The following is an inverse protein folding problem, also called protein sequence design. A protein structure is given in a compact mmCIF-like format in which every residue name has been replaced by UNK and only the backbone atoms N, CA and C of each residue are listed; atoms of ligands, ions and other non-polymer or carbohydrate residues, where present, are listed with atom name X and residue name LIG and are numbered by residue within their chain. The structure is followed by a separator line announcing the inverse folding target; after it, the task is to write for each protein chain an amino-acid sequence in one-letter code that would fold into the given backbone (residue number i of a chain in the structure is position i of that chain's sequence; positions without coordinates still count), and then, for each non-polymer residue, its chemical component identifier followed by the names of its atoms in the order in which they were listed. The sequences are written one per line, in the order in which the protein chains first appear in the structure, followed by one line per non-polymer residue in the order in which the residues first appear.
data_IF_972267608313
#
_entry.id   IF_972267608313
#
_cell.length_a   1.000
_cell.length_b   1.000
_cell.length_c   1.000
_cell.angle_alpha   90.00
_cell.angle_beta   90.00
_cell.angle_gamma   90.00
#
_symmetry.space_group_name_H-M   'P 1'
#
loop_
_entity.id
_entity.type
_entity.pdbx_description
1 polymer ?
#
# COMPACT_ATOMS: atom_id res chain seq x y z
N UNK A 1 66.37 40.47 -29.21
CA UNK A 1 66.45 39.28 -28.32
C UNK A 1 66.18 37.99 -29.66
N UNK A 2 67.20 37.21 -29.56
CA UNK A 2 67.14 36.49 -30.59
C UNK A 2 66.43 34.83 -30.54
N UNK A 3 65.56 34.78 -30.88
CA UNK A 3 65.00 33.55 -30.51
C UNK A 3 64.88 32.56 -31.15
N UNK A 4 65.92 31.73 -30.51
CA UNK A 4 66.19 30.30 -30.90
C UNK A 4 64.87 29.37 -31.27
N UNK A 5 65.18 28.18 -32.49
CA UNK A 5 64.21 27.55 -32.67
C UNK A 5 64.33 26.54 -32.12
N UNK A 6 62.90 25.92 -31.12
CA UNK A 6 62.60 25.10 -30.76
C UNK A 6 61.60 24.09 -31.43
N UNK A 7 61.47 22.68 -30.90
CA UNK A 7 61.19 21.73 -31.42
C UNK A 7 59.59 21.61 -30.49
N UNK A 8 58.45 21.02 -31.07
CA UNK A 8 57.41 21.19 -30.03
C UNK A 8 56.93 20.08 -29.40
N UNK A 9 56.62 20.28 -27.96
CA UNK A 9 56.67 19.81 -26.75
C UNK A 9 55.20 20.39 -26.04
N UNK A 10 54.75 18.98 -25.73
CA UNK A 10 53.18 19.62 -24.87
C UNK A 10 53.76 20.29 -23.81
N UNK A 11 52.93 20.93 -23.06
CA UNK A 11 53.38 21.75 -22.19
C UNK A 11 52.29 21.38 -20.84
N UNK A 12 50.97 21.09 -21.23
CA UNK A 12 50.12 20.54 -20.14
C UNK A 12 49.18 19.74 -21.28
N UNK A 13 48.63 19.07 -20.77
CA UNK A 13 47.44 17.80 -20.94
C UNK A 13 46.68 17.10 -20.47
N UNK A 14 45.42 17.04 -20.46
CA UNK A 14 44.33 16.24 -19.86
C UNK A 14 44.79 14.50 -19.92
N UNK A 15 45.13 13.94 -18.96
CA UNK A 15 45.15 12.11 -19.17
C UNK A 15 44.32 11.73 -18.87
N UNK A 16 42.90 11.60 -18.22
CA UNK A 16 41.90 10.66 -17.71
C UNK A 16 40.85 12.10 -17.30
N UNK A 17 39.37 11.43 -18.30
CA UNK A 17 38.42 12.48 -17.59
C UNK A 17 36.88 11.65 -17.37
N UNK A 18 36.11 11.23 -16.25
CA UNK A 18 35.06 10.95 -16.49
C UNK A 18 34.11 12.05 -16.22
N UNK A 19 33.30 11.32 -17.01
CA UNK A 19 31.93 12.82 -17.41
C UNK A 19 30.64 12.05 -17.40
N UNK A 20 29.35 12.86 -16.98
CA UNK A 20 28.00 11.98 -17.20
C UNK A 20 27.50 12.36 -18.73
N UNK A 21 26.89 11.53 -19.48
CA UNK A 21 26.06 12.05 -20.22
C UNK A 21 25.53 13.21 -20.52
N UNK A 22 25.37 13.94 -21.54
CA UNK A 22 24.80 15.34 -21.80
C UNK A 22 25.55 16.62 -21.22
N UNK A 23 26.58 16.37 -20.74
CA UNK A 23 27.66 17.12 -20.11
C UNK A 23 28.39 17.88 -21.34
N UNK A 24 28.77 18.82 -20.75
CA UNK A 24 30.54 19.44 -22.02
C UNK A 24 31.45 19.18 -21.59
N UNK A 25 32.55 17.99 -22.71
CA UNK A 25 33.75 18.06 -22.12
C UNK A 25 34.47 18.79 -22.68
N UNK A 26 35.87 19.23 -21.77
CA UNK A 26 37.12 19.99 -22.42
C UNK A 26 38.30 18.80 -22.32
N UNK A 27 39.03 18.72 -23.12
CA UNK A 27 40.52 17.85 -22.99
C UNK A 27 41.10 19.08 -23.52
N UNK A 28 42.39 19.90 -22.81
CA UNK A 28 43.41 20.30 -22.90
C UNK A 28 44.57 19.97 -23.29
N UNK A 29 44.56 20.79 -24.19
CA UNK A 29 46.36 20.16 -25.01
C UNK A 29 46.85 21.78 -25.17
N UNK A 30 48.20 22.11 -24.37
CA UNK A 30 48.89 23.36 -24.75
C UNK A 30 50.13 22.65 -25.57
N UNK A 31 50.73 23.51 -25.88
CA UNK A 31 52.24 23.01 -26.57
C UNK A 31 53.25 24.58 -26.54
N UNK A 32 54.32 24.55 -26.66
CA UNK A 32 55.67 24.95 -26.53
C UNK A 32 56.46 24.90 -28.00
N UNK A 33 56.89 25.77 -28.52
CA UNK A 33 57.55 25.59 -29.28
C UNK A 33 58.53 26.70 -30.51
N UNK A 34 59.02 27.20 -31.10
CA UNK A 34 59.42 27.81 -32.10
C UNK A 34 59.65 27.14 -33.13
N UNK A 35 58.90 27.72 -34.59
CA UNK A 35 57.62 28.05 -34.67
C UNK A 35 56.71 27.48 -34.08
N UNK A 36 55.77 28.47 -33.74
CA UNK A 36 54.24 27.91 -32.64
C UNK A 36 53.97 26.99 -33.10
N UNK A 37 53.72 25.70 -32.44
CA UNK A 37 53.47 24.17 -33.14
C UNK A 37 51.87 24.71 -33.10
N UNK A 38 51.26 23.51 -34.12
CA UNK A 38 49.83 23.28 -34.17
C UNK A 38 49.37 22.47 -33.77
N UNK A 39 48.39 21.98 -33.28
CA UNK A 39 47.42 21.02 -32.49
C UNK A 39 46.59 20.58 -33.09
N UNK A 40 46.62 19.07 -33.33
CA UNK A 40 45.39 18.86 -33.91
C UNK A 40 44.94 17.56 -32.66
N UNK A 41 43.79 17.23 -33.00
CA UNK A 41 42.81 15.83 -32.31
C UNK A 41 42.44 15.21 -32.83
N UNK A 42 42.28 13.93 -32.72
CA UNK A 42 41.95 12.70 -33.26
C UNK A 42 41.15 11.89 -31.95
N UNK A 43 40.10 11.39 -32.22
CA UNK A 43 39.56 9.68 -31.95
C UNK A 43 40.15 8.44 -32.28
N UNK A 44 40.91 7.74 -31.09
CA UNK A 44 41.68 6.38 -31.19
C UNK A 44 40.41 5.85 -31.88
N UNK A 45 40.46 4.95 -33.29
CA UNK A 45 39.49 3.91 -33.84
C UNK A 45 38.21 4.45 -34.36
N UNK A 46 38.52 5.86 -34.26
CA UNK A 46 36.83 6.20 -34.54
C UNK A 46 37.02 7.51 -35.29
N UNK A 47 35.86 8.36 -36.12
CA UNK A 47 36.08 10.00 -35.88
C UNK A 47 35.36 11.26 -34.76
N UNK A 48 35.92 12.28 -34.71
CA UNK A 48 36.07 13.09 -34.17
C UNK A 48 33.75 13.35 -34.25
N UNK A 49 33.14 13.61 -32.94
CA UNK A 49 32.33 14.05 -33.39
C UNK A 49 31.85 15.13 -34.27
N UNK A 50 31.50 15.39 -35.25
CA UNK A 50 31.53 16.64 -36.36
C UNK A 50 30.63 17.32 -35.96
N UNK A 51 29.72 17.32 -35.60
CA UNK A 51 28.69 18.34 -35.15
C UNK A 51 28.53 19.14 -34.01
N UNK A 52 29.66 18.62 -33.11
CA UNK A 52 29.20 18.69 -31.25
C UNK A 52 30.87 19.13 -31.13
N UNK A 53 31.83 19.13 -32.04
CA UNK A 53 33.09 19.24 -31.58
C UNK A 53 33.92 20.52 -31.80
N UNK A 54 34.60 21.02 -31.33
CA UNK A 54 35.28 22.38 -31.44
C UNK A 54 36.59 22.81 -31.22
N UNK A 55 38.02 23.37 -31.71
CA UNK A 55 39.30 22.94 -31.30
C UNK A 55 39.20 24.49 -30.99
N UNK A 56 39.21 25.24 -29.59
CA UNK A 56 40.07 26.24 -29.32
C UNK A 56 41.09 26.39 -28.52
N UNK A 57 42.13 27.08 -29.07
CA UNK A 57 43.28 27.32 -28.53
C UNK A 57 43.97 26.32 -27.80
N UNK A 58 43.65 25.28 -28.95
CA UNK A 58 44.47 23.79 -28.49
C UNK A 58 43.41 23.39 -27.52
N UNK A 59 42.49 23.69 -26.77
CA UNK A 59 41.53 22.58 -26.14
C UNK A 59 40.62 21.92 -26.92
N UNK A 60 40.51 20.48 -26.80
CA UNK A 60 39.37 19.96 -27.57
C UNK A 60 37.55 20.18 -26.95
N UNK A 61 36.93 20.69 -27.37
CA UNK A 61 36.02 21.01 -26.72
C UNK A 61 34.28 19.83 -27.28
N UNK A 62 33.79 19.18 -26.54
CA UNK A 62 32.84 18.24 -27.12
C UNK A 62 31.41 18.68 -26.12
N UNK A 63 30.74 19.20 -27.11
CA UNK A 63 29.21 19.32 -25.61
C UNK A 63 27.91 18.40 -26.15
N UNK A 64 27.14 18.11 -24.85
CA UNK A 64 26.12 17.46 -25.11
C UNK A 64 26.85 15.63 -25.47
N UNK A 65 27.82 15.18 -24.41
CA UNK A 65 28.71 14.25 -24.39
C UNK A 65 27.67 12.77 -24.86
N UNK A 66 27.72 11.84 -25.74
CA UNK A 66 26.89 10.29 -25.27
C UNK A 66 27.75 9.44 -24.73
N UNK A 67 27.07 8.37 -24.79
CA UNK A 67 28.12 7.23 -23.94
C UNK A 67 29.36 6.80 -25.83
N UNK A 68 28.82 6.88 -26.57
CA UNK A 68 29.64 6.44 -28.13
C UNK A 68 31.02 7.96 -28.19
N UNK A 69 30.25 8.77 -27.42
CA UNK A 69 31.97 9.87 -27.11
C UNK A 69 32.92 9.44 -26.47
N UNK A 70 32.63 8.53 -25.60
CA UNK A 70 33.91 7.95 -24.61
C UNK A 70 34.91 7.03 -25.30
N UNK A 71 36.26 6.82 -24.81
CA UNK A 71 37.18 6.54 -25.62
C UNK A 71 38.42 7.09 -25.32
N UNK A 72 39.45 6.84 -26.55
CA UNK A 72 40.84 7.39 -25.98
C UNK A 72 40.93 8.88 -26.79
N UNK A 73 41.46 9.83 -26.55
CA UNK A 73 41.19 10.88 -28.03
C UNK A 73 42.86 11.47 -27.61
N UNK A 74 43.53 11.40 -28.77
CA UNK A 74 45.16 11.87 -28.89
C UNK A 74 45.08 13.04 -29.01
N UNK A 75 45.78 14.31 -28.57
CA UNK A 75 46.38 15.74 -28.82
C UNK A 75 47.98 15.08 -30.10
N UNK A 76 47.99 15.07 -31.03
CA UNK A 76 49.19 15.80 -31.69
C UNK A 76 49.52 17.33 -31.80
N UNK A 77 51.17 17.64 -31.48
CA UNK A 77 51.49 18.75 -31.45
C UNK A 77 52.82 18.67 -32.62
N UNK A 78 52.98 19.95 -33.46
CA UNK A 78 53.50 19.79 -34.77
C UNK A 78 54.21 20.98 -35.22
N UNK A 79 55.57 21.11 -35.08
CA UNK A 79 55.98 22.18 -36.06
C UNK A 79 57.29 21.79 -36.79
N UNK A 80 58.08 22.77 -37.53
CA UNK A 80 59.13 22.36 -38.75
C UNK A 80 59.89 21.65 -37.66
N UNK A 81 60.43 21.73 -36.17
CA UNK A 81 61.69 20.96 -35.94
C UNK A 81 61.44 19.97 -34.61
N UNK A 82 59.86 19.46 -34.65
CA UNK A 82 59.69 18.45 -33.99
C UNK A 82 57.90 18.25 -33.82
N UNK A 83 57.79 17.21 -33.46
CA UNK A 83 56.49 16.74 -33.13
C UNK A 83 56.32 15.56 -31.73
N UNK A 84 54.88 16.18 -30.75
CA UNK A 84 54.96 15.18 -29.43
C UNK A 84 53.36 14.94 -29.83
N UNK A 85 53.57 14.14 -28.77
CA UNK A 85 51.90 13.25 -28.46
C UNK A 85 51.57 13.14 -27.12
N UNK A 86 50.39 13.13 -26.89
CA UNK A 86 49.14 12.68 -25.70
C UNK A 86 48.46 12.19 -25.88
N UNK A 87 48.06 10.82 -24.95
CA UNK A 87 46.92 10.60 -24.90
C UNK A 87 45.74 11.22 -23.66
N UNK A 88 44.63 11.00 -24.00
CA UNK A 88 43.36 11.40 -23.05
C UNK A 88 42.25 10.38 -22.70
N UNK A 89 41.78 9.77 -21.82
CA UNK A 89 41.28 8.47 -21.60
C UNK A 89 39.74 9.64 -21.48
N UNK A 90 38.51 9.27 -21.82
CA UNK A 90 37.12 9.77 -21.60
C UNK A 90 36.34 8.69 -21.02
N UNK A 91 35.85 8.57 -20.32
CA UNK A 91 34.86 7.58 -20.03
C UNK A 91 33.58 8.51 -19.91
N UNK A 92 32.44 8.16 -20.36
CA UNK A 92 31.14 8.42 -20.07
C UNK A 92 30.16 7.47 -19.55
N UNK A 93 29.92 8.49 -18.42
CA UNK A 93 28.59 7.50 -17.19
C UNK A 93 27.36 7.75 -17.59
N UNK A 94 26.51 6.93 -17.27
CA UNK A 94 25.09 7.61 -17.46
C UNK A 94 24.96 8.77 -16.12
N UNK A 95 23.99 9.49 -16.59
CA UNK A 95 23.44 10.84 -15.54
C UNK A 95 22.92 10.39 -14.54
N UNK A 96 23.56 10.99 -13.17
CA UNK A 96 22.73 10.81 -12.26
C UNK A 96 21.58 11.43 -11.80
N UNK A 97 20.67 10.23 -11.99
CA UNK A 97 18.87 11.08 -11.62
C UNK A 97 18.17 9.96 -11.41
N UNK A 98 17.26 10.33 -10.09
CA UNK A 98 16.21 9.98 -9.48
C UNK A 98 14.62 9.42 -10.47
N UNK A 99 14.56 8.64 -10.84
CA UNK A 99 13.23 7.33 -11.21
C UNK A 99 12.22 7.82 -10.22
N UNK A 100 12.27 7.26 -8.98
CA UNK A 100 11.58 7.21 -7.96
C UNK A 100 12.01 8.07 -6.50
N UNK A 101 10.83 8.49 -6.55
CA UNK A 101 11.38 9.36 -5.26
C UNK A 101 10.35 9.23 -3.83
N UNK A 102 10.50 8.85 -2.69
CA UNK A 102 9.66 8.86 -1.63
C UNK A 102 8.36 10.33 -1.66
N UNK A 103 7.41 10.43 -1.52
CA UNK A 103 6.63 11.26 -1.11
C UNK A 103 7.16 12.35 -0.23
N UNK A 104 6.77 13.74 -0.24
CA UNK A 104 7.68 14.41 0.72
C UNK A 104 7.17 14.13 1.92
N UNK A 105 6.00 13.59 2.24
CA UNK A 105 5.60 12.92 3.55
C UNK A 105 4.89 11.63 3.52
N UNK A 106 5.28 10.73 4.24
CA UNK A 106 5.15 9.85 4.42
C UNK A 106 3.96 9.35 6.21
N UNK A 107 3.21 9.07 6.28
CA UNK A 107 2.00 8.30 7.37
C UNK A 107 1.94 6.89 7.46
N UNK A 108 1.94 6.91 8.84
CA UNK A 108 1.91 4.91 8.80
C UNK A 108 1.30 4.99 10.52
N UNK A 109 0.47 4.02 11.03
CA UNK A 109 0.34 3.80 12.44
C UNK A 109 1.51 3.18 13.00
N UNK A 110 1.13 2.99 14.34
CA UNK A 110 1.89 2.23 14.92
C UNK A 110 1.57 0.68 14.91
N UNK A 111 3.07 0.08 15.21
CA UNK A 111 2.74 -1.76 14.34
C UNK A 111 2.91 -1.62 12.62
N UNK A 112 2.48 -0.47 11.94
CA UNK A 112 2.52 -0.45 10.51
C UNK A 112 3.88 -1.43 9.55
N UNK A 113 3.96 -1.43 9.06
CA UNK A 113 5.23 -1.87 7.92
C UNK A 113 5.15 -0.45 6.75
N UNK A 114 6.04 0.30 6.75
CA UNK A 114 6.14 1.76 5.99
C UNK A 114 7.34 1.57 4.95
N UNK A 115 7.10 1.75 3.87
CA UNK A 115 8.01 1.80 2.61
C UNK A 115 8.41 3.04 1.82
N UNK A 116 9.34 3.60 1.83
CA UNK A 116 10.15 4.93 1.27
C UNK A 116 10.83 4.39 0.20
N UNK A 117 10.26 4.71 -1.16
CA UNK A 117 10.63 4.15 -2.61
C UNK A 117 12.09 5.41 -3.02
N UNK A 118 12.88 4.61 -2.88
CA UNK A 118 14.00 5.59 -3.76
C UNK A 118 14.52 4.49 -4.93
N UNK A 119 14.81 5.38 -5.77
CA UNK A 119 15.13 4.43 -6.95
C UNK A 119 16.07 5.57 -8.32
N UNK A 120 16.96 5.46 -8.41
CA UNK A 120 17.92 6.52 -9.29
C UNK A 120 18.77 5.91 -10.38
N UNK A 121 19.02 6.26 -11.36
CA UNK A 121 19.64 5.51 -12.52
C UNK A 121 20.72 6.75 -12.44
N UNK A 122 21.81 5.89 -13.09
CA UNK A 122 23.74 6.19 -13.03
C UNK A 122 24.19 6.52 -11.57
N UNK A 123 23.65 5.84 -10.45
CA UNK A 123 23.60 5.13 -9.38
C UNK A 123 24.48 4.13 -8.98
N UNK A 124 25.81 4.07 -8.80
CA UNK A 124 26.38 2.69 -8.20
C UNK A 124 25.77 2.56 -6.80
N UNK A 125 25.21 2.93 -5.93
CA UNK A 125 25.51 2.92 -4.87
C UNK A 125 23.82 3.99 -4.06
N UNK A 126 23.07 3.35 -3.68
CA UNK A 126 21.65 3.89 -2.52
C UNK A 126 22.06 3.58 -1.08
N UNK A 127 22.07 5.18 -0.40
CA UNK A 127 22.33 5.32 1.02
C UNK A 127 20.78 5.86 1.90
N UNK A 128 20.96 5.80 2.26
CA UNK A 128 19.71 6.00 3.68
C UNK A 128 19.86 6.46 4.52
N UNK A 129 19.53 8.00 4.80
CA UNK A 129 20.18 8.73 6.42
C UNK A 129 18.74 8.91 7.25
N UNK A 130 19.22 9.30 8.60
CA UNK A 130 17.57 9.88 9.10
C UNK A 130 18.62 11.18 10.00
N UNK A 131 17.51 12.52 10.00
CA UNK A 131 18.17 12.90 10.43
C UNK A 131 18.27 13.38 12.12
N UNK A 132 20.14 13.78 12.32
CA UNK A 132 20.25 13.55 13.71
C UNK A 132 20.04 12.51 14.61
N UNK A 133 20.16 10.86 13.93
CA UNK A 133 20.34 9.59 14.01
C UNK A 133 20.58 8.63 13.50
N UNK A 134 20.91 7.15 13.76
CA UNK A 134 20.40 6.13 13.31
C UNK A 134 19.68 5.87 12.74
N UNK A 135 19.55 4.90 11.46
CA UNK A 135 18.53 4.04 11.33
C UNK A 135 17.37 3.05 11.82
N UNK A 136 16.57 3.16 12.17
CA UNK A 136 15.73 2.25 12.92
C UNK A 136 16.59 0.83 13.06
N UNK A 137 16.22 0.25 13.96
CA UNK A 137 17.12 -1.34 13.82
C UNK A 137 16.37 -1.97 12.80
N UNK A 138 15.19 -2.14 12.78
CA UNK A 138 13.27 -2.86 11.98
C UNK A 138 13.88 -2.39 10.52
N UNK A 139 14.51 -1.68 10.49
CA UNK A 139 14.58 -1.40 8.72
C UNK A 139 15.65 -2.33 7.78
N UNK A 140 14.97 -2.62 6.84
CA UNK A 140 15.38 -2.98 5.67
C UNK A 140 15.71 -2.42 4.13
N UNK A 141 17.00 -2.21 3.75
CA UNK A 141 16.96 -1.69 2.39
C UNK A 141 17.04 -2.86 1.40
N UNK A 142 16.22 -2.78 0.09
CA UNK A 142 16.17 -3.85 -0.84
C UNK A 142 17.02 -3.29 -1.72
N UNK A 143 17.49 -3.65 -2.64
CA UNK A 143 18.00 -3.80 -3.92
C UNK A 143 18.34 -3.08 -4.53
N UNK A 144 17.16 -2.72 -5.26
CA UNK A 144 16.46 -1.17 -5.63
C UNK A 144 15.97 -0.02 -5.10
N UNK A 145 16.83 -0.13 -3.83
CA UNK A 145 17.27 1.13 -3.03
C UNK A 145 15.95 1.53 -1.94
N UNK A 146 14.95 1.08 -2.52
CA UNK A 146 13.34 0.88 -1.24
C UNK A 146 13.66 1.11 -0.14
N UNK A 147 13.41 1.85 1.01
CA UNK A 147 13.70 1.56 2.62
C UNK A 147 12.44 0.72 3.05
N UNK A 148 12.29 -0.48 3.68
CA UNK A 148 11.14 -0.97 4.73
C UNK A 148 11.20 -0.99 5.78
N UNK A 149 10.23 0.19 6.59
CA UNK A 149 10.35 0.02 8.11
C UNK A 149 9.48 -0.56 8.31
N UNK A 150 9.53 -1.79 9.32
CA UNK A 150 8.86 -2.98 9.52
C UNK A 150 8.42 -2.37 11.16
N UNK A 151 7.30 -2.68 11.52
CA UNK A 151 6.53 -2.99 12.74
C UNK A 151 6.39 -1.15 13.70
N UNK A 152 6.40 -0.21 12.48
CA UNK A 152 6.93 0.93 12.91
C UNK A 152 6.30 1.71 14.36
N UNK A 153 6.86 2.63 15.16
CA UNK A 153 7.11 2.98 16.59
C UNK A 153 6.93 4.65 16.24
N UNK A 154 6.51 5.31 16.95
CA UNK A 154 6.38 6.84 17.12
C UNK A 154 7.94 7.26 16.96
N UNK A 155 8.90 6.47 17.89
CA UNK A 155 10.20 6.54 17.39
C UNK A 155 11.01 6.86 16.80
N UNK A 156 10.18 5.91 15.47
CA UNK A 156 10.50 5.69 13.82
C UNK A 156 10.39 6.96 13.80
N UNK A 157 9.51 8.33 13.62
CA UNK A 157 9.01 9.32 12.87
C UNK A 157 10.42 10.66 13.11
N UNK A 158 10.42 11.00 11.62
CA UNK A 158 11.81 11.74 11.45
C UNK A 158 11.70 11.89 10.20
N UNK A 159 12.54 12.76 9.36
CA UNK A 159 13.10 12.83 8.29
C UNK A 159 14.13 12.33 7.80
N UNK A 160 13.76 11.42 6.55
CA UNK A 160 14.70 10.32 6.04
C UNK A 160 15.47 10.92 4.71
N UNK A 161 16.70 10.57 4.67
CA UNK A 161 17.26 11.20 3.56
C UNK A 161 17.89 10.04 2.83
N UNK A 162 16.83 9.80 1.54
CA UNK A 162 17.91 8.71 0.38
C UNK A 162 18.56 9.90 -0.63
N UNK A 163 19.74 9.47 -0.52
CA UNK A 163 21.11 9.90 -1.14
C UNK A 163 21.65 8.68 -2.16
N UNK A 164 21.65 9.27 -3.52
CA UNK A 164 22.22 8.55 -4.84
C UNK A 164 23.44 8.82 -5.15
N UNK A 165 24.29 7.95 -5.61
CA UNK A 165 25.46 8.12 -5.31
C UNK A 165 26.33 7.76 -7.03
N UNK A 166 27.04 8.28 -7.53
CA UNK A 166 28.21 7.69 -8.60
C UNK A 166 29.44 8.48 -8.18
N UNK A 167 30.46 7.96 -9.07
CA UNK A 167 31.72 8.52 -9.42
C UNK A 167 32.34 9.68 -9.27
N UNK A 168 30.86 11.15 -9.35
CA UNK A 168 31.47 12.01 -9.61
C UNK A 168 30.34 13.49 -8.38
N UNK A 169 29.11 13.26 -8.42
CA UNK A 169 28.55 13.10 -7.39
C UNK A 169 27.63 12.83 -6.60
N UNK A 170 26.16 13.25 -5.69
CA UNK A 170 25.67 12.60 -5.13
C UNK A 170 24.24 13.59 -5.64
N UNK A 171 22.63 13.20 -5.40
CA UNK A 171 21.92 14.22 -5.12
C UNK A 171 21.25 13.37 -4.00
N UNK A 172 20.02 14.40 -3.71
CA UNK A 172 19.37 13.51 -2.45
C UNK A 172 18.12 13.58 -2.32
N UNK A 173 17.79 13.23 -1.83
CA UNK A 173 15.79 13.73 -1.45
C UNK A 173 15.21 13.12 -0.27
N UNK A 174 14.50 14.34 0.78
CA UNK A 174 14.42 13.87 1.82
C UNK A 174 12.71 13.93 2.29
N UNK A 175 12.65 12.74 3.17
CA UNK A 175 10.35 12.74 3.60
C UNK A 175 10.50 12.91 4.85
N UNK A 176 9.43 13.33 5.39
CA UNK A 176 9.39 13.45 6.32
C UNK A 176 8.32 12.42 6.95
N UNK A 177 8.48 11.28 7.86
CA UNK A 177 7.95 10.27 8.33
C UNK A 177 7.30 10.69 9.42
N UNK A 178 5.96 10.34 9.67
CA UNK A 178 5.36 10.68 10.71
C UNK A 178 4.64 9.07 11.46
N UNK A 179 4.64 8.78 12.31
CA UNK A 179 4.32 8.37 12.85
C UNK A 179 2.55 8.24 14.12
N UNK A 180 1.38 7.87 13.85
CA UNK A 180 0.19 7.93 14.64
C UNK A 180 0.51 6.73 15.48
N UNK A 181 0.26 7.10 16.77
CA UNK A 181 0.30 6.01 17.81
C UNK A 181 -0.90 5.19 17.80
N UNK A 182 -1.99 5.83 17.13
CA UNK A 182 -3.61 4.89 17.07
C UNK A 182 -3.33 3.59 16.11
N UNK A 183 -3.05 1.84 16.55
CA UNK A 183 -3.02 0.71 15.38
C UNK A 183 -4.56 1.28 14.69
N UNK A 184 -4.81 0.50 13.36
CA UNK A 184 -5.87 0.67 12.75
C UNK A 184 -6.73 -0.41 12.89
N UNK A 185 -6.34 -2.02 13.84
CA UNK A 185 -7.26 -2.86 14.19
C UNK A 185 -6.44 -3.87 14.68
N UNK A 186 -7.64 -4.84 15.57
CA UNK A 186 -6.95 -5.85 16.33
C UNK A 186 -5.79 -6.39 15.84
N UNK A 187 -6.12 -6.73 14.71
CA UNK A 187 -4.64 -7.12 13.98
C UNK A 187 -3.75 -7.02 13.71
N UNK A 188 -3.86 -5.47 13.66
CA UNK A 188 -2.07 -4.80 13.52
C UNK A 188 -1.62 -5.32 14.99
N UNK A 189 -2.64 -4.44 16.06
CA UNK A 189 -1.99 -5.22 17.34
C UNK A 189 -1.22 -6.01 17.59
N UNK A 190 -2.26 -7.76 17.15
CA UNK A 190 -1.39 -8.80 17.04
C UNK A 190 -0.13 -8.75 16.81
N UNK A 191 -0.16 -8.30 15.10
CA UNK A 191 0.89 -8.29 14.30
C UNK A 191 2.25 -7.66 15.06
N UNK A 192 1.86 -6.46 15.83
CA UNK A 192 2.94 -5.61 16.04
C UNK A 192 3.58 -5.81 17.72
N UNK A 193 2.43 -6.76 18.53
CA UNK A 193 2.55 -6.95 19.78
C UNK A 193 2.53 -8.41 20.20
N UNK A 194 3.52 -9.31 19.41
CA UNK A 194 3.36 -10.71 20.03
C UNK A 194 2.39 -11.07 21.02
N UNK A 195 2.99 -10.63 22.43
CA UNK A 195 1.96 -10.75 23.78
C UNK A 195 1.12 -9.86 24.18
N UNK A 196 0.58 -9.56 23.01
CA UNK A 196 -0.50 -8.46 23.31
C UNK A 196 -2.03 -9.74 24.24
N UNK A 197 -2.70 -8.89 25.05
CA UNK A 197 -3.63 -10.09 25.46
C UNK A 197 -5.11 -9.55 25.23
N UNK A 198 -6.40 -10.49 25.12
CA UNK A 198 -7.44 -9.78 24.84
C UNK A 198 -7.74 -8.52 25.96
N UNK A 199 -8.89 -7.42 25.43
CA UNK A 199 -8.80 -6.62 26.34
C UNK A 199 -9.17 -5.51 25.10
N UNK A 200 -10.01 -4.06 25.75
CA UNK A 200 -10.29 -3.40 25.41
C UNK A 200 -9.15 -2.23 24.89
N UNK A 201 -9.23 -1.81 23.48
CA UNK A 201 -7.56 -0.89 22.40
C UNK A 201 -8.76 0.06 21.97
N UNK A 202 -7.55 0.95 21.81
CA UNK A 202 -8.02 1.99 20.47
C UNK A 202 -7.51 1.91 19.50
N UNK A 203 -8.54 1.72 18.34
CA UNK A 203 -8.36 1.92 17.23
C UNK A 203 -8.84 2.68 16.21
N UNK A 204 -7.93 3.18 15.41
CA UNK A 204 -8.05 4.55 14.13
C UNK A 204 -8.13 3.77 12.65
N UNK A 205 -9.05 2.78 12.29
CA UNK A 205 -9.02 2.20 10.85
C UNK A 205 -8.56 3.37 9.93
N UNK A 206 -8.72 4.69 9.78
CA UNK A 206 -8.44 5.30 8.70
C UNK A 206 -7.37 6.47 8.76
N UNK A 207 -6.92 6.33 10.08
CA UNK A 207 -5.84 6.86 10.56
C UNK A 207 -6.18 8.66 10.54
N UNK A 208 -4.86 9.63 10.97
CA UNK A 208 -5.76 10.66 10.62
C UNK A 208 -6.38 11.50 9.78
N UNK A 209 -6.90 12.53 10.04
CA UNK A 209 -8.59 13.18 9.69
C UNK A 209 -9.40 12.66 8.90
N UNK A 210 -9.50 11.41 9.35
CA UNK A 210 -10.56 10.37 8.57
C UNK A 210 -11.78 10.39 10.17
N UNK A 211 -11.81 8.86 10.84
CA UNK A 211 -13.18 9.14 11.42
C UNK A 211 -12.69 8.66 13.25
N UNK A 212 -12.72 9.36 13.84
CA UNK A 212 -12.29 9.41 15.31
C UNK A 212 -12.04 8.20 15.74
N UNK A 213 -10.89 7.97 16.70
CA UNK A 213 -10.41 7.14 17.25
C UNK A 213 -12.11 6.43 18.15
N UNK A 214 -11.61 5.28 18.16
CA UNK A 214 -13.07 4.76 18.92
C UNK A 214 -12.50 2.89 19.52
N UNK A 215 -13.21 3.42 20.99
CA UNK A 215 -12.82 1.79 21.63
C UNK A 215 -13.45 0.85 21.11
N UNK A 216 -12.83 -0.52 21.21
CA UNK A 216 -12.97 -1.84 20.75
C UNK A 216 -12.67 -2.96 21.46
N UNK A 217 -13.24 -3.94 21.40
CA UNK A 217 -12.59 -5.24 22.09
C UNK A 217 -12.06 -6.58 21.21
N UNK A 218 -10.51 -6.23 21.63
CA UNK A 218 -9.89 -7.34 20.87
C UNK A 218 -9.84 -8.45 21.22
N UNK A 219 -10.29 -9.59 20.58
CA UNK A 219 -9.76 -10.96 20.96
C UNK A 219 -8.70 -11.42 20.47
N UNK A 220 -7.76 -11.60 21.10
CA UNK A 220 -6.17 -11.99 20.44
C UNK A 220 -6.00 -13.49 20.74
N UNK A 221 -7.66 -14.57 20.48
CA UNK A 221 -6.91 -15.86 21.05
C UNK A 221 -8.28 -16.41 19.74
N UNK A 222 -9.12 -15.99 19.42
CA UNK A 222 -9.78 -16.55 18.71
C UNK A 222 -9.00 -16.29 16.97
N UNK A 223 -9.52 -17.73 15.84
CA UNK A 223 -9.53 -17.19 14.50
C UNK A 223 -7.86 -17.59 14.53
N UNK A 224 -7.14 -18.61 15.51
CA UNK A 224 -6.10 -19.01 15.69
C UNK A 224 -4.81 -17.76 16.15
N UNK A 225 -5.25 -16.78 17.03
CA UNK A 225 -4.82 -16.01 17.48
C UNK A 225 -4.35 -14.46 16.07
N UNK A 226 -5.15 -14.31 15.85
CA UNK A 226 -4.79 -13.15 14.52
C UNK A 226 -5.25 -11.78 15.35
N UNK A 227 -5.69 -12.09 16.27
CA UNK A 227 -6.41 -10.70 17.02
C UNK A 227 -7.71 -10.15 16.05
N UNK A 228 -9.02 -10.12 16.31
CA UNK A 228 -9.84 -10.16 16.14
C UNK A 228 -10.67 -9.09 16.77
N UNK A 229 -11.23 -7.94 15.76
CA UNK A 229 -12.06 -6.96 16.27
C UNK A 229 -13.49 -7.21 16.49
N UNK A 230 -14.10 -6.96 17.66
CA UNK A 230 -15.52 -7.33 18.12
C UNK A 230 -15.95 -6.35 18.39
N UNK A 231 -17.21 -5.72 17.97
CA UNK A 231 -18.24 -5.03 18.15
C UNK A 231 -19.53 -5.71 18.74
N UNK A 232 -19.80 -5.40 19.52
CA UNK A 232 -21.24 -5.70 20.30
C UNK A 232 -22.33 -4.66 20.40
N UNK A 233 -23.69 -5.44 20.18
CA UNK A 233 -24.61 -4.62 19.78
C UNK A 233 -25.65 -4.65 20.80
N UNK A 234 -27.16 -3.90 20.86
CA UNK A 234 -28.39 -4.63 21.29
C UNK A 234 -29.43 -5.33 21.24
N UNK A 235 -29.19 -6.23 20.47
CA UNK A 235 -29.90 -7.31 19.53
C UNK A 235 -28.81 -8.81 19.84
N UNK A 236 -27.79 -9.03 20.65
CA UNK A 236 -27.33 -10.16 20.77
C UNK A 236 -28.16 -11.03 21.27
N UNK A 237 -28.80 -10.84 22.33
CA UNK A 237 -30.01 -12.35 23.26
C UNK A 237 -30.64 -12.93 22.20
N UNK A 238 -31.52 -13.98 21.92
CA UNK A 238 -32.53 -14.65 21.49
C UNK A 238 -33.62 -13.38 21.78
N UNK A 239 -34.06 -12.73 20.94
CA UNK A 239 -35.00 -12.62 20.89
C UNK A 239 -36.90 -13.28 20.62
N UNK A 240 -37.39 -13.36 20.78
CA UNK A 240 -39.11 -13.58 21.22
C UNK A 240 -39.53 -12.37 19.79
N UNK A 241 -40.11 -13.18 18.82
CA UNK A 241 -41.07 -12.38 17.40
C UNK A 241 -42.55 -13.40 17.55
N UNK A 242 -43.40 -12.47 17.79
CA UNK A 242 -44.50 -13.56 18.12
C UNK A 242 -46.02 -13.11 17.98
N UNK A 243 -47.24 -13.94 18.29
CA UNK A 243 -48.29 -13.25 17.69
C UNK A 243 -48.97 -12.20 18.84
N UNK A 244 -47.82 -11.77 19.70
CA UNK A 244 -48.18 -10.82 20.72
C UNK A 244 -48.08 -9.27 19.86
N UNK A 245 -47.30 -8.95 18.51
CA UNK A 245 -47.55 -8.01 17.67
C UNK A 245 -48.70 -8.53 17.33
N UNK A 246 -49.80 -7.38 17.55
CA UNK A 246 -50.96 -7.52 16.37
C UNK A 246 -50.83 -7.22 15.02
N UNK A 247 -51.09 -7.89 14.41
CA UNK A 247 -51.37 -7.63 12.90
C UNK A 247 -49.95 -7.79 12.34
N UNK A 248 -48.86 -8.42 12.53
CA UNK A 248 -48.04 -8.76 12.02
C UNK A 248 -48.02 -9.87 11.04
N UNK A 249 -48.71 -9.63 9.94
CA UNK A 249 -48.95 -10.41 8.47
C UNK A 249 -48.46 -9.97 7.25
N UNK A 250 -47.94 -8.74 7.40
CA UNK A 250 -47.30 -7.94 6.33
C UNK A 250 -46.23 -8.31 6.47
N UNK A 251 -44.81 -8.22 4.70
CA UNK A 251 -43.88 -8.34 4.90
C UNK A 251 -43.03 -7.36 5.62
N UNK A 252 -42.05 -7.55 6.57
CA UNK A 252 -41.36 -7.07 7.54
C UNK A 252 -41.83 -6.33 8.29
N UNK A 253 -42.76 -6.61 8.84
CA UNK A 253 -43.94 -6.03 9.68
C UNK A 253 -43.36 -5.99 11.34
N UNK A 254 -43.02 -7.00 11.76
CA UNK A 254 -41.54 -6.44 12.97
C UNK A 254 -40.07 -6.19 12.16
N UNK A 255 -40.25 -5.28 12.83
CA UNK A 255 -38.57 -4.33 12.78
C UNK A 255 -37.92 -3.90 14.54
N UNK A 256 -36.67 -4.39 13.91
CA UNK A 256 -35.75 -4.20 15.14
C UNK A 256 -34.34 -3.56 14.61
N UNK A 257 -33.93 -2.36 15.01
CA UNK A 257 -33.06 -1.46 14.77
C UNK A 257 -31.22 -2.08 15.20
N UNK A 258 -30.60 -1.95 15.11
CA UNK A 258 -29.40 -2.58 15.48
C UNK A 258 -28.72 -1.73 15.69
N UNK A 259 -28.42 -1.19 17.39
CA UNK A 259 -27.38 -0.02 17.70
C UNK A 259 -26.02 -0.81 17.88
N UNK A 260 -25.05 -0.28 17.42
CA UNK A 260 -23.95 -0.72 17.63
C UNK A 260 -23.00 -0.24 18.69
N UNK A 261 -22.28 -0.48 19.92
CA UNK A 261 -22.41 -0.03 21.52
C UNK A 261 -21.12 1.09 21.22
N UNK A 262 -21.15 2.26 21.02
CA UNK A 262 -20.30 3.39 21.14
C UNK A 262 -18.97 3.82 19.79
N UNK A 263 -20.10 2.94 18.82
CA UNK A 263 -19.61 3.30 17.13
C UNK A 263 -19.96 3.75 16.49
N UNK A 264 -19.93 4.66 15.39
CA UNK A 264 -20.69 4.89 14.92
C UNK A 264 -20.70 4.22 13.19
N UNK A 265 -21.57 4.27 12.34
CA UNK A 265 -21.75 3.81 10.99
C UNK A 265 -20.51 3.94 9.86
N UNK A 266 -19.72 5.13 10.77
CA UNK A 266 -18.71 5.40 9.22
C UNK A 266 -17.37 4.56 9.96
N UNK A 267 -17.65 4.79 10.83
CA UNK A 267 -16.17 3.85 11.89
C UNK A 267 -16.46 2.69 11.53
N UNK A 268 -17.63 1.93 11.42
CA UNK A 268 -17.98 0.52 11.76
C UNK A 268 -17.45 0.44 9.56
N UNK A 269 -17.70 1.20 9.10
CA UNK A 269 -17.38 1.03 7.42
C UNK A 269 -15.60 0.92 7.28
N UNK A 270 -15.12 2.04 8.02
CA UNK A 270 -13.78 2.06 8.47
C UNK A 270 -12.97 1.01 8.48
N UNK A 271 -13.82 0.13 9.60
CA UNK A 271 -13.20 -0.93 10.33
C UNK A 271 -13.39 -2.41 9.05
N UNK A 272 -14.83 -2.36 8.77
CA UNK A 272 -14.82 -2.95 7.55
C UNK A 272 -13.59 -3.15 6.03
N UNK A 273 -13.31 -1.77 6.02
CA UNK A 273 -12.55 -1.90 4.41
C UNK A 273 -10.83 -2.26 5.15
N UNK A 274 -10.23 -1.98 6.56
CA UNK A 274 -8.92 -2.22 6.65
C UNK A 274 -8.64 -3.43 7.47
N UNK A 275 -9.69 -4.35 7.62
CA UNK A 275 -9.86 -6.24 7.61
C UNK A 275 -9.85 -6.95 6.54
N UNK A 276 -9.52 -8.00 6.42
CA UNK A 276 -9.35 -8.52 5.43
C UNK A 276 -10.92 -9.94 5.35
N UNK A 277 -11.31 -9.80 6.59
CA UNK A 277 -12.55 -10.69 6.87
C UNK A 277 -13.74 -10.07 7.82
N UNK A 278 -14.77 -9.99 7.54
CA UNK A 278 -15.78 -9.81 8.35
C UNK A 278 -16.86 -10.27 8.22
N UNK A 279 -17.40 -11.02 9.83
CA UNK A 279 -18.61 -11.72 9.79
C UNK A 279 -19.03 -11.36 10.95
N UNK A 280 -20.34 -11.76 10.98
CA UNK A 280 -21.67 -11.74 11.87
C UNK A 280 -22.54 -12.84 11.50
N UNK A 281 -22.75 -13.65 12.60
CA UNK A 281 -23.68 -14.74 12.64
C UNK A 281 -25.40 -13.94 12.87
N UNK A 282 -25.92 -14.84 12.23
CA UNK A 282 -27.16 -14.31 12.34
C UNK A 282 -28.69 -15.64 11.96
N UNK A 283 -29.44 -15.45 12.63
CA UNK A 283 -30.20 -16.90 12.99
C UNK A 283 -31.44 -16.57 13.55
N UNK A 284 -33.09 -17.04 12.72
CA UNK A 284 -33.85 -17.09 12.86
C UNK A 284 -34.56 -18.66 13.63
N UNK A 285 -34.93 -18.84 14.20
CA UNK A 285 -35.40 -19.80 15.06
C UNK A 285 -37.61 -19.71 14.33
N UNK A 286 -37.79 -20.41 13.89
CA UNK A 286 -39.74 -20.09 13.14
C UNK A 286 -40.47 -21.51 14.39
N UNK A 287 -41.74 -21.32 14.59
CA UNK A 287 -42.44 -22.46 14.68
C UNK A 287 -43.86 -22.28 13.80
N UNK A 288 -44.12 -23.45 13.35
CA UNK A 288 -45.15 -23.82 12.51
C UNK A 288 -44.99 -22.76 10.76
N UNK A 289 -46.14 -22.47 10.47
CA UNK A 289 -46.26 -21.92 9.04
C UNK A 289 -45.86 -20.65 8.53
N UNK A 290 -44.82 -20.26 9.04
CA UNK A 290 -43.93 -18.87 8.58
C UNK A 290 -43.34 -18.70 7.24
N UNK A 291 -43.69 -17.88 6.25
CA UNK A 291 -43.01 -17.85 5.09
C UNK A 291 -42.04 -17.00 6.03
N UNK A 292 -40.68 -17.07 4.96
CA UNK A 292 -39.88 -16.06 5.21
C UNK A 292 -39.28 -15.74 4.02
N UNK A 293 -37.95 -16.21 3.74
CA UNK A 293 -37.03 -15.55 2.72
C UNK A 293 -37.69 -15.22 1.30
N UNK A 294 -38.18 -16.93 0.90
CA UNK A 294 -38.45 -17.36 -0.81
C UNK A 294 -39.53 -16.18 -0.98
N UNK A 295 -40.74 -15.85 -0.19
CA UNK A 295 -41.60 -14.71 -0.53
C UNK A 295 -41.42 -13.27 -0.12
N UNK A 296 -40.15 -13.09 0.44
CA UNK A 296 -39.80 -11.86 0.74
C UNK A 296 -40.52 -11.44 1.86
N UNK A 297 -41.21 -12.05 3.09
CA UNK A 297 -41.52 -11.52 4.36
C UNK A 297 -40.21 -11.51 5.26
N UNK A 298 -39.20 -11.55 4.72
CA UNK A 298 -38.34 -11.50 5.66
C UNK A 298 -36.75 -10.72 5.57
N UNK A 299 -35.92 -9.96 5.46
CA UNK A 299 -34.80 -9.80 5.51
C UNK A 299 -33.98 -9.09 6.26
N UNK A 300 -32.99 -8.97 5.88
CA UNK A 300 -31.88 -7.97 6.78
C UNK A 300 -31.64 -6.81 6.21
N UNK A 301 -30.89 -5.60 7.13
CA UNK A 301 -30.82 -4.57 5.69
C UNK A 301 -29.24 -4.06 6.30
N UNK A 302 -28.41 -3.96 5.44
CA UNK A 302 -27.22 -3.50 5.22
C UNK A 302 -26.49 -2.08 5.93
N UNK A 303 -25.61 -1.98 6.26
CA UNK A 303 -25.47 -0.87 6.86
C UNK A 303 -25.62 0.41 5.59
N UNK A 304 -25.82 0.37 4.47
CA UNK A 304 -26.19 1.40 3.56
C UNK A 304 -27.39 1.59 3.46
N UNK A 305 -28.58 0.40 4.09
CA UNK A 305 -29.88 0.58 3.88
C UNK A 305 -30.26 0.02 2.90
N UNK A 306 -29.43 -1.13 2.20
CA UNK A 306 -29.75 -1.91 1.51
C UNK A 306 -30.48 -3.40 1.72
N UNK A 307 -31.86 -3.83 1.45
CA UNK A 307 -32.39 -4.83 1.80
C UNK A 307 -31.69 -6.14 1.39
N UNK A 308 -31.55 -7.08 2.25
CA UNK A 308 -30.57 -8.36 1.58
C UNK A 308 -31.33 -9.46 1.71
N UNK A 309 -32.09 -10.22 1.12
CA UNK A 309 -32.63 -10.96 0.48
C UNK A 309 -32.53 -12.60 0.75
N UNK A 310 -31.12 -12.82 1.46
CA UNK A 310 -30.40 -14.19 1.92
C UNK A 310 -30.28 -14.17 3.43
N UNK A 311 -30.02 -15.15 3.53
CA UNK A 311 -29.56 -15.53 5.45
C UNK A 311 -28.65 -16.57 5.46
N UNK A 312 -27.98 -16.46 6.11
CA UNK A 312 -26.64 -17.04 6.91
C UNK A 312 -25.78 -17.66 6.19
N UNK A 313 -24.87 -17.39 5.38
CA UNK A 313 -24.11 -18.36 4.80
C UNK A 313 -24.38 -17.59 3.16
N UNK A 314 -25.91 -17.89 2.49
CA UNK A 314 -25.88 -17.61 1.54
C UNK A 314 -25.51 -16.45 0.59
N UNK A 315 -24.71 -15.96 0.76
CA UNK A 315 -24.06 -14.97 0.15
C UNK A 315 -23.85 -15.17 -1.76
N UNK A 316 -24.29 -14.10 -1.88
CA UNK A 316 -24.51 -14.27 -3.67
C UNK A 316 -25.55 -14.59 -4.33
N UNK A 317 -26.69 -15.72 -3.32
CA UNK A 317 -28.37 -16.15 -3.62
C UNK A 317 -28.63 -15.32 -3.39
N UNK A 318 -29.80 -14.87 -4.32
CA UNK A 318 -30.51 -14.37 -3.67
C UNK A 318 -32.25 -15.05 -3.09
N UNK A 319 -32.81 -14.94 -2.32
CA UNK A 319 -34.00 -15.54 -1.89
C UNK A 319 -33.35 -17.18 -0.99
N UNK A 320 -32.63 -17.34 -0.62
CA UNK A 320 -32.20 -18.62 -0.07
C UNK A 320 -31.54 -18.15 1.05
N UNK A 321 -31.29 -19.42 2.16
CA UNK A 321 -30.58 -19.71 3.34
C UNK A 321 -29.21 -20.75 3.10
N UNK A 322 -28.22 -20.64 3.64
CA UNK A 322 -27.54 -21.77 4.10
C UNK A 322 -27.90 -23.13 3.69
N UNK A 323 -28.51 -23.14 4.66
CA UNK A 323 -28.88 -24.96 3.80
C UNK A 323 -29.33 -24.99 2.25
N UNK A 324 -30.55 -24.01 1.36
CA UNK A 324 -30.58 -23.63 0.39
C UNK A 324 -29.11 -24.15 -0.46
N UNK A 325 -28.30 -23.00 -0.39
CA UNK A 325 -26.93 -23.05 -1.38
C UNK A 325 -26.34 -24.75 -1.11
N UNK A 326 -26.40 -25.72 -0.37
CA UNK A 326 -25.87 -27.11 0.48
C UNK A 326 -27.08 -27.56 -0.27
N UNK A 327 -28.36 -27.65 -0.67
CA UNK A 327 -29.46 -28.44 -0.88
C UNK A 327 -29.94 -29.04 0.35
N UNK A 328 -29.84 -28.77 1.62
CA UNK A 328 -30.14 -29.27 2.53
C UNK A 328 -31.14 -29.04 3.91
N UNK A 329 -31.63 -27.96 3.39
CA UNK A 329 -33.16 -27.77 3.60
C UNK A 329 -34.30 -28.74 3.84
N UNK A 330 -35.01 -28.25 5.02
CA UNK A 330 -36.44 -29.07 4.80
C UNK A 330 -36.87 -29.40 3.68
N UNK A 331 -37.75 -30.81 3.13
CA UNK A 331 -38.32 -30.55 2.43
C UNK A 331 -37.66 -30.29 0.97
N UNK A 332 -36.46 -30.21 0.71
CA UNK A 332 -35.93 -29.21 -0.56
C UNK A 332 -36.09 -27.78 -0.89
N UNK A 333 -37.28 -27.28 0.32
CA UNK A 333 -37.24 -25.98 0.30
C UNK A 333 -35.61 -25.17 0.05
N UNK A 334 -35.69 -23.61 -0.24
CA UNK A 334 -34.84 -22.79 -0.08
C UNK A 334 -34.23 -22.36 1.35
N UNK A 335 -34.88 -22.09 2.27
CA UNK A 335 -34.63 -21.86 3.71
C UNK A 335 -35.37 -23.23 4.43
N UNK A 336 -35.44 -23.67 5.69
CA UNK A 336 -35.79 -24.31 6.20
C UNK A 336 -37.15 -23.50 7.05
N UNK A 337 -37.10 -22.42 7.16
CA UNK A 337 -38.40 -21.52 7.61
C UNK A 337 -39.41 -21.07 6.22
N UNK A 338 -39.16 -21.59 5.45
CA UNK A 338 -40.29 -21.78 4.15
C UNK A 338 -40.83 -23.01 4.09
N UNK A 339 -41.33 -23.03 5.09
CA UNK A 339 -42.19 -24.54 5.05
C UNK A 339 -43.41 -24.54 4.50
N UNK A 340 -44.20 -23.59 4.58
CA UNK A 340 -45.82 -23.93 3.75
C UNK A 340 -46.62 -24.86 4.72
N UNK A 341 -47.82 -24.39 5.38
CA UNK A 341 -49.18 -24.96 5.57
C UNK A 341 -49.21 -26.51 6.62
N UNK A 342 -48.04 -26.63 6.44
CA UNK A 342 -48.45 -28.24 7.25
C UNK A 342 -47.35 -29.03 8.52
N UNK A 343 -46.61 -28.25 9.09
CA UNK A 343 -45.66 -29.16 9.62
C UNK A 343 -45.51 -27.84 11.25
N UNK A 344 -46.38 -28.45 11.58
CA UNK A 344 -46.08 -28.01 13.46
C UNK A 344 -44.58 -28.81 13.86
N UNK A 345 -43.97 -27.14 14.83
CA UNK A 345 -42.45 -27.49 14.74
C UNK A 345 -41.56 -26.75 14.95
N UNK A 346 -40.52 -26.65 15.77
CA UNK A 346 -39.54 -25.63 15.53
C UNK A 346 -38.34 -26.27 14.71
N UNK A 347 -37.88 -25.20 13.66
CA UNK A 347 -37.09 -24.81 12.41
C UNK A 347 -35.92 -23.87 13.05
N UNK A 348 -34.81 -23.75 12.47
CA UNK A 348 -34.31 -22.59 12.68
C UNK A 348 -33.12 -22.43 10.81
N UNK A 349 -33.08 -21.09 10.47
CA UNK A 349 -31.94 -20.76 9.58
C UNK A 349 -31.29 -19.96 10.27
N UNK A 350 -29.61 -20.60 10.27
CA UNK A 350 -28.21 -19.57 10.69
C UNK A 350 -27.50 -19.64 10.17
N UNK A 351 -26.26 -19.04 10.24
CA UNK A 351 -24.80 -19.22 9.70
C UNK A 351 -24.45 -17.20 9.91
N UNK A 352 -23.06 -17.47 8.93
CA UNK A 352 -22.24 -16.27 9.34
C UNK A 352 -22.81 -15.53 7.84
N UNK A 353 -23.08 -14.54 8.12
CA UNK A 353 -22.73 -13.24 7.15
C UNK A 353 -21.37 -12.61 6.98
N UNK A 354 -20.94 -12.95 5.95
CA UNK A 354 -19.17 -12.60 5.29
C UNK A 354 -19.09 -11.55 4.27
N UNK A 355 -20.05 -11.37 3.34
CA UNK A 355 -19.48 -10.30 2.89
C UNK A 355 -19.50 -8.60 3.45
N UNK A 356 -18.47 -8.41 3.72
CA UNK A 356 -18.08 -7.18 4.27
C UNK A 356 -18.23 -5.79 3.72
N UNK A 357 -18.90 -6.01 2.82
CA UNK A 357 -19.41 -4.64 1.57
C UNK A 357 -20.50 -4.31 2.38
N UNK A 358 -21.52 -5.20 2.45
CA UNK A 358 -22.55 -5.32 3.14
C UNK A 358 -22.72 -4.97 4.76
N UNK A 359 -21.91 -5.22 5.68
CA UNK A 359 -21.96 -5.73 6.96
C UNK A 359 -21.68 -4.27 7.40
N UNK A 360 -21.60 -4.09 8.68
CA UNK A 360 -22.92 -4.72 10.02
C UNK A 360 -24.09 -4.49 9.61
N UNK A 361 -25.01 -5.68 9.65
CA UNK A 361 -26.45 -5.50 9.93
C UNK A 361 -26.85 -4.72 10.65
N UNK A 362 -27.46 -3.77 9.95
CA UNK A 362 -28.74 -2.43 10.49
C UNK A 362 -29.68 -2.79 10.70
N UNK A 363 -30.76 -3.45 10.73
CA UNK A 363 -31.90 -3.80 10.70
C UNK A 363 -31.98 -5.24 10.33
N UNK A 364 -33.09 -5.98 11.54
CA UNK A 364 -33.48 -7.13 11.08
C UNK A 364 -34.88 -7.16 10.89
N UNK A 365 -35.94 -7.58 9.81
CA UNK A 365 -37.29 -7.55 9.56
C UNK A 365 -37.76 -8.78 9.00
N UNK A 366 -38.57 -9.12 10.19
CA UNK A 366 -39.62 -10.40 9.81
C UNK A 366 -41.18 -10.18 9.46
N UNK A 367 -41.92 -11.03 8.81
CA UNK A 367 -43.12 -10.98 8.69
C UNK A 367 -44.02 -12.48 8.87
N UNK A 368 -45.03 -12.07 8.30
CA UNK A 368 -45.81 -13.90 8.20
C UNK A 368 -45.99 -14.27 9.74
N UNK A 369 -46.47 -13.53 10.92
CA UNK A 369 -46.24 -13.81 12.42
C UNK A 369 -48.19 -13.42 12.95
N UNK A 370 -49.02 -13.51 12.29
CA UNK A 370 -50.04 -12.93 12.34
C UNK A 370 -51.35 -14.24 13.08
N UNK A 371 -50.77 -15.58 12.59
CA UNK A 371 -51.73 -16.84 13.14
C UNK A 371 -51.13 -16.96 14.40
N UNK A 372 -52.24 -17.40 15.05
CA UNK A 372 -51.91 -17.41 17.17
C UNK A 372 -50.76 -18.78 17.53
N UNK A 373 -50.35 -19.27 16.66
CA UNK A 373 -49.35 -20.31 16.66
C UNK A 373 -48.51 -20.25 15.77
N UNK A 374 -47.88 -19.34 14.90
CA UNK A 374 -46.82 -18.16 14.77
C UNK A 374 -46.14 -17.64 15.18
N UNK A 375 -44.81 -18.10 15.77
CA UNK A 375 -43.98 -17.59 16.57
C UNK A 375 -42.65 -17.43 16.36
N UNK A 376 -41.17 -17.20 16.32
CA UNK A 376 -40.20 -16.67 15.97
C UNK A 376 -39.19 -16.66 17.40
N UNK A 377 -38.19 -16.66 16.81
CA UNK A 377 -37.04 -16.03 17.49
C UNK A 377 -35.76 -15.56 16.94
N UNK A 378 -35.27 -14.39 17.03
CA UNK A 378 -34.02 -14.13 16.26
C UNK A 378 -32.88 -14.00 17.26
N UNK A 379 -31.84 -14.25 16.60
CA UNK A 379 -30.56 -13.94 17.22
C UNK A 379 -29.22 -13.22 16.44
N UNK A 380 -28.88 -12.37 16.51
CA UNK A 380 -27.89 -11.48 15.95
C UNK A 380 -26.42 -11.66 16.68
N UNK A 381 -25.56 -12.15 16.15
CA UNK A 381 -24.22 -12.09 16.84
C UNK A 381 -22.95 -10.76 16.80
N UNK A 382 -22.08 -10.79 17.30
CA UNK A 382 -21.52 -9.76 17.36
C UNK A 382 -20.71 -9.60 16.21
N UNK A 383 -20.18 -8.17 15.50
CA UNK A 383 -19.91 -7.82 14.33
C UNK A 383 -18.17 -8.41 14.42
N UNK A 384 -17.45 -9.28 13.90
CA UNK A 384 -16.17 -9.92 14.01
C UNK A 384 -15.31 -9.35 12.81
N UNK A 385 -14.36 -8.66 12.96
CA UNK A 385 -13.82 -8.01 11.66
C UNK A 385 -11.63 -8.36 11.94
N UNK A 386 -11.27 -9.77 11.31
CA UNK A 386 -9.66 -9.95 11.53
C UNK A 386 -9.21 -9.85 10.05
N UNK A 387 -7.66 -10.14 10.39
CA UNK A 387 -6.87 -10.17 8.96
C UNK A 387 -6.12 -8.68 8.57
N UNK A 388 -5.23 -8.39 7.70
CA UNK A 388 -5.33 -7.60 7.35
C UNK A 388 -5.08 -7.57 5.79
N UNK A 389 -5.51 -6.03 5.11
CA UNK A 389 -5.91 -5.92 3.09
C UNK A 389 -4.36 -5.41 3.00
#
# INVERSE_FOLDING_TARGET
MLIYPVGAIISQKTSSVIIEEGQNLSLVCKATGQPTPTVTWRKAFSQLPKQKTTVVAGNLNIVNVAKADGGTYECAVKNLLGQDSALAQVMVIDELKFVLTPPGKVLASVYDNAKLNCVAEGSVHIEWKRSGQNLPQNHVIYPNGTLLLRSVSSSDAGAYTCVAKNSQHSIEVTSVFEVFNTPISCSRIKSGLSGSSSGNYMIDPDGKGGVTPFSVYCDMSDKGGVGVTVISHDSESRTHVGPSIPECGGRGCYSKDVRYTGVSTAQLAALTRVSQNCEQFIKYECNNDVEFIDRSYSWWVSRDGTQMHYWGGAIGHYKMCACGVTNSCFQGKKCNCDSGTTYAGWREDSGLLTDKSALPVTQIRLGDLDDSNEEGYHTLGKLKCYGQV
#
